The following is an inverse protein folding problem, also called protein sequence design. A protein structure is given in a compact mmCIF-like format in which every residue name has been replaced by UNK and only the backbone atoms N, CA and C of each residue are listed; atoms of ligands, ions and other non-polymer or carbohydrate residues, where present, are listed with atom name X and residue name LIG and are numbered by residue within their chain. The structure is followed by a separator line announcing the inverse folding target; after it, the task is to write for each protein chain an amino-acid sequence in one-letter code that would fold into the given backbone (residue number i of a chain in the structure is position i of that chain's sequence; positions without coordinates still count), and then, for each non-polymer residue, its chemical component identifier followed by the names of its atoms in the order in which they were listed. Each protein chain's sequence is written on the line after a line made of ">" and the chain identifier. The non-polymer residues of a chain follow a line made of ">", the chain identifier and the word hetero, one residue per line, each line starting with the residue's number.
data_IF_189066986233
#
_entry.id   IF_189066986233
#
_cell.length_a   1.000
_cell.length_b   1.000
_cell.length_c   1.000
_cell.angle_alpha   90.00
_cell.angle_beta   90.00
_cell.angle_gamma   90.00
#
_symmetry.space_group_name_H-M   'P 1'
#
loop_
_entity.id
_entity.type
_entity.pdbx_description
1 polymer ?
#
# COMPACT_ATOMS: atom_id res chain seq x y z
N UNK A 1 23.95 -7.72 5.73
CA UNK A 1 23.00 -7.21 5.69
C UNK A 1 21.73 -7.05 4.88
N UNK A 2 21.03 -8.25 4.48
CA UNK A 2 20.03 -7.88 3.27
C UNK A 2 19.01 -6.79 2.96
N UNK A 3 19.03 -6.21 2.03
CA UNK A 3 18.78 -4.38 1.80
C UNK A 3 17.01 -5.07 1.75
N UNK A 4 15.91 -4.53 2.64
CA UNK A 4 14.39 -4.66 2.89
C UNK A 4 14.03 -4.15 1.48
N UNK A 5 13.30 -4.67 0.74
CA UNK A 5 12.70 -4.41 -0.62
C UNK A 5 11.81 -3.87 -0.16
N UNK A 6 11.39 -2.53 -0.08
CA UNK A 6 10.32 -2.16 0.50
C UNK A 6 9.16 -1.65 -0.72
N UNK A 7 9.69 -2.00 -1.47
CA UNK A 7 8.94 -1.19 -3.32
C UNK A 7 8.00 -2.34 -3.20
N UNK A 8 8.44 -3.83 -3.13
CA UNK A 8 8.20 -5.40 -3.22
C UNK A 8 6.90 -5.69 -1.99
N UNK A 9 7.26 -4.50 -0.61
CA UNK A 9 6.18 -4.95 0.89
C UNK A 9 5.41 -4.32 0.26
N UNK A 10 5.28 -2.93 -0.11
CA UNK A 10 4.38 -1.50 0.04
C UNK A 10 3.29 -1.62 -1.08
N UNK A 11 3.69 -2.45 -2.19
CA UNK A 11 2.52 -2.95 -3.33
C UNK A 11 2.09 -4.55 -3.19
N UNK A 12 2.72 -4.91 -2.07
CA UNK A 12 1.81 -6.38 -1.76
C UNK A 12 0.68 -6.35 -1.43
N UNK A 13 -0.35 -7.03 -2.44
CA UNK A 13 -2.04 -7.35 -1.77
C UNK A 13 -1.75 -7.93 -0.71
N UNK A 14 -1.14 -9.34 -0.74
CA UNK A 14 -0.85 -10.09 1.14
C UNK A 14 -0.76 -9.01 1.98
N UNK A 15 0.07 -8.18 2.16
CA UNK A 15 0.58 -6.79 2.67
C UNK A 15 -0.57 -6.35 3.24
N UNK A 16 -1.14 -5.82 2.47
CA UNK A 16 -2.35 -5.06 2.49
C UNK A 16 -3.76 -5.46 2.99
N UNK A 17 -4.01 -6.66 3.00
CA UNK A 17 -5.09 -7.75 3.14
C UNK A 17 -4.79 -8.00 4.55
N UNK A 18 -3.34 -8.14 4.93
CA UNK A 18 -3.13 -8.52 6.63
C UNK A 18 -3.24 -7.41 6.72
N UNK A 19 -2.85 -5.75 7.01
CA UNK A 19 -3.22 -4.98 7.51
C UNK A 19 -4.46 -4.42 7.55
N UNK A 20 -5.86 -4.80 6.65
CA UNK A 20 -6.96 -4.46 7.03
C UNK A 20 -7.44 -5.38 7.43
N UNK A 21 -7.18 -6.74 7.55
CA UNK A 21 -7.96 -7.77 9.09
C UNK A 21 -7.50 -7.34 10.00
N UNK A 22 -6.42 -7.29 9.87
CA UNK A 22 -5.55 -6.78 11.74
C UNK A 22 -5.84 -5.79 12.26
N UNK A 23 -6.36 -4.72 11.63
CA UNK A 23 -7.02 -3.48 11.84
C UNK A 23 -8.46 -3.36 12.04
N UNK A 24 -9.35 -3.99 11.15
CA UNK A 24 -10.66 -4.41 11.68
C UNK A 24 -11.01 -5.58 12.72
N UNK A 25 -10.18 -6.70 13.22
CA UNK A 25 -10.15 -7.67 14.39
C UNK A 25 -9.93 -6.28 15.31
N UNK A 26 -8.82 -5.60 15.39
CA UNK A 26 -8.93 -4.62 16.70
C UNK A 26 -9.96 -3.87 16.91
N UNK A 27 -10.32 -3.43 15.62
CA UNK A 27 -11.98 -2.33 16.11
C UNK A 27 -13.04 -3.18 16.50
N UNK A 28 -13.38 -4.33 15.66
CA UNK A 28 -14.42 -5.11 16.52
C UNK A 28 -14.21 -5.77 18.15
N UNK A 29 -12.80 -5.95 18.48
CA UNK A 29 -12.54 -6.26 19.61
C UNK A 29 -12.80 -4.97 20.72
N UNK A 30 -12.91 -3.85 20.19
CA UNK A 30 -13.05 -2.76 20.87
C UNK A 30 -14.57 -2.34 21.10
N UNK A 31 -15.48 -3.21 20.02
CA UNK A 31 -16.51 -2.73 20.11
C UNK A 31 -17.11 -1.40 19.18
N UNK A 32 -16.05 -1.03 18.53
CA UNK A 32 -16.78 0.05 17.53
C UNK A 32 -17.89 0.09 16.34
N UNK A 33 -18.38 0.87 16.30
CA UNK A 33 -19.48 0.52 15.05
C UNK A 33 -18.55 0.11 13.29
N UNK A 34 -19.72 -0.26 12.93
CA UNK A 34 -19.61 -0.94 11.60
C UNK A 34 -19.23 -0.03 10.62
N UNK A 35 -20.22 1.23 10.40
CA UNK A 35 -19.49 2.16 9.82
C UNK A 35 -18.48 3.17 9.95
N UNK A 36 -17.77 3.18 11.00
CA UNK A 36 -16.70 3.66 11.32
C UNK A 36 -15.51 2.62 11.00
N UNK A 37 -15.58 1.25 10.97
CA UNK A 37 -14.76 -0.01 10.22
C UNK A 37 -14.96 0.27 9.15
N UNK A 38 -15.71 0.59 8.44
CA UNK A 38 -15.79 0.52 7.04
C UNK A 38 -15.13 1.91 6.60
N UNK A 39 -15.33 3.27 6.97
CA UNK A 39 -14.87 4.39 6.83
C UNK A 39 -13.38 3.95 7.21
N UNK A 40 -12.64 3.17 8.14
CA UNK A 40 -11.54 2.99 8.48
C UNK A 40 -10.49 2.32 7.40
N UNK A 41 -11.33 1.04 6.94
CA UNK A 41 -10.99 0.17 5.96
C UNK A 41 -10.64 0.51 4.65
N UNK A 42 -11.92 1.39 4.26
CA UNK A 42 -11.83 2.37 3.20
C UNK A 42 -10.23 3.16 2.91
N UNK A 43 -10.41 4.16 4.09
CA UNK A 43 -9.04 4.61 4.50
C UNK A 43 -7.63 4.17 3.96
N UNK A 44 -7.77 2.76 4.61
CA UNK A 44 -6.54 2.02 4.33
C UNK A 44 -6.27 1.48 2.86
N UNK A 45 -7.33 1.51 2.57
CA UNK A 45 -7.35 0.76 0.86
C UNK A 45 -7.01 1.88 -0.01
N UNK A 46 -7.48 3.20 -0.19
CA UNK A 46 -7.11 4.35 -0.03
C UNK A 46 -5.78 4.58 -0.21
N UNK A 47 -5.02 4.52 0.77
CA UNK A 47 -3.53 4.85 1.00
C UNK A 47 -3.29 3.48 0.17
N UNK A 48 -3.18 2.36 0.06
CA UNK A 48 -2.61 1.24 -0.58
C UNK A 48 -2.90 1.57 -2.62
N UNK A 49 -3.49 2.37 -2.63
CA UNK A 49 -3.85 2.61 -3.88
C UNK A 49 -3.12 3.74 -4.33
N UNK A 50 -2.72 4.73 -3.61
CA UNK A 50 -2.32 5.92 -3.69
C UNK A 50 -0.50 5.43 -3.45
N UNK A 51 -0.14 4.59 -3.18
CA UNK A 51 1.38 4.39 -3.13
C UNK A 51 1.77 3.59 -4.10
N UNK A 52 0.41 2.13 -4.62
CA UNK A 52 0.58 1.64 -5.40
C UNK A 52 1.22 2.49 -6.63
N UNK A 53 0.15 3.63 -7.03
CA UNK A 53 0.14 4.57 -8.12
C UNK A 53 2.14 5.50 -7.96
N UNK A 54 2.16 5.91 -7.05
CA UNK A 54 3.50 6.90 -6.71
C UNK A 54 5.02 5.87 -7.03
N UNK A 55 4.46 4.50 -6.93
CA UNK A 55 5.84 3.68 -6.82
C UNK A 55 5.67 3.36 -8.72
N UNK A 56 4.65 3.38 -8.83
CA UNK A 56 4.32 2.92 -10.05
C UNK A 56 4.89 4.21 -11.30
N UNK A 57 4.23 4.94 -11.19
CA UNK A 57 5.09 6.28 -12.03
C UNK A 57 6.25 6.69 -11.44
N UNK A 58 6.97 6.21 -10.22
CA UNK A 58 8.60 6.46 -10.34
C UNK A 58 9.28 5.57 -10.81
N UNK A 59 8.57 4.10 -11.36
CA UNK A 59 9.40 2.94 -12.43
C UNK A 59 9.24 4.12 -13.43
N UNK A 60 8.02 4.26 -13.89
CA UNK A 60 8.32 4.47 -15.31
C UNK A 60 9.34 5.93 -15.54
N UNK A 61 9.36 6.98 -14.81
CA UNK A 61 10.15 7.63 -14.75
C UNK A 61 11.45 7.17 -14.90
N UNK A 62 11.99 6.36 -13.69
CA UNK A 62 13.38 5.71 -13.70
C UNK A 62 13.54 5.37 -15.19
N UNK A 63 12.53 4.64 -16.08
CA UNK A 63 12.95 3.68 -17.60
C UNK A 63 12.88 4.89 -18.11
N UNK A 64 11.87 6.38 -17.81
CA UNK A 64 12.37 7.07 -19.32
C UNK A 64 13.07 7.71 -19.33
N UNK A 65 14.34 8.23 -17.65
CA UNK A 65 15.75 9.14 -17.77
C UNK A 65 16.69 7.72 -17.86
N UNK A 66 16.77 6.61 -18.21
CA UNK A 66 17.30 5.60 -18.65
C UNK A 66 17.07 5.47 -20.09
N UNK A 67 16.40 5.75 -20.47
CA UNK A 67 15.98 5.82 -22.11
C UNK A 67 16.45 7.00 -22.92
N UNK A 68 16.74 8.30 -21.94
CA UNK A 68 17.27 8.99 -22.38
C UNK A 68 18.59 9.48 -22.06
N UNK A 69 19.71 8.62 -21.24
CA UNK A 69 20.61 8.49 -21.16
C UNK A 69 21.54 7.66 -21.94
N UNK A 70 20.71 6.26 -22.75
CA UNK A 70 21.15 5.72 -23.68
C UNK A 70 21.02 5.84 -25.19
N UNK A 71 20.42 7.54 -25.26
CA UNK A 71 20.41 8.33 -26.59
C UNK A 71 21.48 9.42 -26.32
#
# INVERSE_FOLDING_TARGET
>A
MEKIDWKQKLTSRKFWTAVVGFVTAIMMALNIDSLTIEQVTAIISASAILIAYILGEGMVDAARIKDKGDQ
#
